data_IF_729751949852
#
_entry.id   IF_729751949852
#
_cell.length_a   1.000
_cell.length_b   1.000
_cell.length_c   1.000
_cell.angle_alpha   90.00
_cell.angle_beta   90.00
_cell.angle_gamma   90.00
#
_symmetry.space_group_name_H-M   'P 1'
#
loop_
_entity.id
_entity.type
_entity.pdbx_description
1 polymer ?
#
# COMPACT_ATOMS: atom_id res chain seq x y z
N UNK A 1 -4.88 -9.85 10.42
CA UNK A 1 -5.91 -10.83 10.68
C UNK A 1 -6.27 -9.97 11.89
N UNK A 2 -7.89 -9.80 11.90
CA UNK A 2 -8.14 -8.98 13.25
C UNK A 2 -8.76 -10.19 14.30
N UNK A 3 -8.33 -9.73 15.46
CA UNK A 3 -8.86 -10.63 16.21
C UNK A 3 -8.65 -11.88 16.81
N UNK A 4 -6.73 -11.69 16.91
CA UNK A 4 -5.72 -12.63 17.57
C UNK A 4 -5.43 -12.40 19.01
N UNK A 5 -6.12 -11.55 19.93
CA UNK A 5 -5.96 -10.45 21.08
C UNK A 5 -6.87 -10.73 21.77
N UNK A 6 -7.29 -11.03 22.93
CA UNK A 6 -8.22 -10.90 23.99
C UNK A 6 -8.61 -9.15 24.38
N UNK A 7 -7.21 -8.76 24.38
CA UNK A 7 -7.89 -7.11 24.51
C UNK A 7 -8.70 -6.55 23.46
N UNK A 8 -8.69 -7.41 22.44
CA UNK A 8 -9.95 -7.06 20.84
C UNK A 8 -11.52 -7.11 21.13
N UNK A 9 -11.28 -8.26 21.69
CA UNK A 9 -13.12 -8.41 22.46
C UNK A 9 -13.14 -7.36 23.50
N UNK A 10 -11.92 -7.43 24.82
CA UNK A 10 -12.39 -6.46 25.92
C UNK A 10 -11.63 -5.32 26.21
N UNK A 11 -11.80 -4.34 25.60
CA UNK A 11 -11.20 -3.00 25.78
C UNK A 11 -10.15 -3.03 27.37
N UNK A 12 -11.37 -3.04 28.00
CA UNK A 12 -10.61 -2.35 29.44
C UNK A 12 -9.34 -3.50 29.89
N UNK A 13 -9.27 -4.51 29.24
CA UNK A 13 -7.96 -4.97 29.70
C UNK A 13 -6.53 -4.45 29.07
N UNK A 14 -6.81 -3.59 28.24
CA UNK A 14 -5.39 -2.27 27.79
C UNK A 14 -4.94 -1.66 29.07
N UNK A 15 -5.85 -1.72 30.25
CA UNK A 15 -5.46 -0.44 31.20
C UNK A 15 -4.50 -1.30 32.30
N UNK A 16 -5.06 -2.52 32.23
CA UNK A 16 -4.72 -3.71 33.25
C UNK A 16 -2.74 -3.49 33.32
N UNK A 17 -2.70 -3.73 34.58
CA UNK A 17 -0.85 -3.69 34.62
C UNK A 17 -0.40 -5.35 33.77
N UNK A 18 0.68 -4.74 33.57
CA UNK A 18 1.16 -5.63 33.13
C UNK A 18 2.15 -7.28 33.50
N UNK A 19 1.66 -7.32 35.03
CA UNK A 19 2.36 -8.76 35.76
C UNK A 19 1.34 -9.53 36.13
N UNK A 20 -0.13 -9.20 35.35
CA UNK A 20 -1.68 -9.95 35.64
C UNK A 20 -1.20 -11.34 34.56
N UNK A 21 -1.05 -12.36 35.22
CA UNK A 21 -1.74 -13.38 34.06
C UNK A 21 -2.85 -13.13 33.07
N UNK A 22 -2.36 -13.68 31.89
CA UNK A 22 -2.69 -13.28 30.77
C UNK A 22 -2.25 -12.05 29.63
N UNK A 23 -1.62 -11.14 30.62
CA UNK A 23 -1.23 -9.84 29.58
C UNK A 23 -0.38 -10.21 28.96
N UNK A 24 0.07 -11.23 28.89
CA UNK A 24 1.79 -11.42 27.23
C UNK A 24 1.55 -10.54 26.34
N UNK A 25 -0.02 -10.02 25.78
CA UNK A 25 0.53 -9.09 24.62
C UNK A 25 0.70 -7.51 24.56
N UNK A 26 0.95 -7.35 26.04
CA UNK A 26 1.81 -5.47 26.34
C UNK A 26 2.89 -6.04 26.18
N UNK A 27 3.63 -6.98 26.10
CA UNK A 27 5.10 -7.80 25.92
C UNK A 27 4.86 -7.30 24.28
N UNK A 28 4.39 -7.67 23.43
CA UNK A 28 4.01 -8.32 22.20
C UNK A 28 4.09 -6.69 21.60
N UNK A 29 2.98 -5.64 22.36
CA UNK A 29 3.11 -4.64 22.00
C UNK A 29 3.94 -3.33 21.84
N UNK A 30 4.56 -3.94 23.05
CA UNK A 30 5.92 -3.02 23.51
C UNK A 30 6.76 -3.30 22.08
N UNK A 31 7.21 -4.93 22.05
CA UNK A 31 7.90 -5.27 21.07
C UNK A 31 7.56 -4.13 19.48
N UNK A 32 6.66 -3.99 19.43
CA UNK A 32 6.03 -3.90 17.84
C UNK A 32 6.09 -2.12 18.06
N UNK A 33 5.68 -1.72 18.99
CA UNK A 33 6.13 -0.37 19.25
C UNK A 33 7.79 0.37 18.79
N UNK A 34 8.58 -0.71 19.30
CA UNK A 34 10.16 -0.63 19.06
C UNK A 34 10.52 -0.88 17.82
N UNK A 35 9.70 -1.97 17.52
CA UNK A 35 10.12 -2.18 15.79
C UNK A 35 9.49 -0.94 14.78
N UNK A 36 8.56 -0.51 15.15
CA UNK A 36 7.91 0.73 14.48
C UNK A 36 8.66 1.62 14.17
N UNK A 37 8.70 2.07 15.45
CA UNK A 37 9.89 3.69 15.35
C UNK A 37 11.29 3.19 15.01
N UNK A 38 11.84 1.99 15.11
CA UNK A 38 13.10 1.67 14.81
C UNK A 38 13.20 1.84 13.04
N UNK A 39 11.95 1.41 12.66
CA UNK A 39 11.84 1.46 11.42
C UNK A 39 11.19 2.91 10.80
N UNK A 40 10.76 3.71 11.32
CA UNK A 40 10.47 5.33 11.33
C UNK A 40 11.68 5.97 11.04
N UNK A 41 12.71 5.33 12.15
CA UNK A 41 13.94 6.17 13.19
C UNK A 41 15.09 6.10 11.38
N UNK A 42 15.09 4.53 10.79
CA UNK A 42 15.79 4.52 9.98
C UNK A 42 15.48 5.35 8.50
N UNK A 43 13.93 5.72 8.02
CA UNK A 43 13.84 5.76 7.33
C UNK A 43 13.76 7.38 7.14
N UNK A 44 13.99 7.99 8.41
CA UNK A 44 14.28 9.53 8.88
C UNK A 44 15.76 10.06 8.74
N UNK A 45 16.63 8.94 9.10
CA UNK A 45 17.97 9.00 8.81
C UNK A 45 18.47 8.60 7.40
N UNK A 46 17.59 7.96 6.58
CA UNK A 46 17.82 7.80 5.00
C UNK A 46 17.54 9.20 4.57
N UNK A 47 16.43 9.78 4.51
CA UNK A 47 16.13 10.63 3.57
C UNK A 47 16.99 12.53 4.16
N UNK A 48 16.98 12.27 5.44
CA UNK A 48 17.93 13.39 5.52
C UNK A 48 19.44 13.48 5.04
N UNK A 49 20.09 12.08 5.19
CA UNK A 49 21.48 11.58 4.48
C UNK A 49 21.45 12.22 2.81
N UNK A 50 20.23 11.81 2.37
CA UNK A 50 20.24 12.25 0.83
C UNK A 50 19.77 13.76 0.58
N UNK A 51 19.15 13.83 1.26
CA UNK A 51 19.03 15.11 1.08
C UNK A 51 20.02 16.28 1.00
N UNK A 52 20.97 15.81 2.71
CA UNK A 52 22.44 16.58 2.88
C UNK A 52 23.36 16.56 1.52
N UNK A 53 22.95 15.13 1.30
CA UNK A 53 24.15 14.96 -0.17
C UNK A 53 23.54 15.66 -1.55
N UNK A 54 22.25 16.26 -1.70
CA UNK A 54 21.76 16.74 -2.63
C UNK A 54 21.21 15.49 -3.79
N UNK A 55 21.29 14.30 -3.42
CA UNK A 55 20.99 13.07 -4.28
C UNK A 55 19.32 12.66 -3.67
N UNK A 56 18.32 13.58 -2.90
CA UNK A 56 17.17 13.02 -2.88
C UNK A 56 16.43 12.92 -3.75
N UNK A 57 15.72 11.44 -3.99
CA UNK A 57 14.64 11.18 -5.13
C UNK A 57 13.55 12.60 -4.79
N UNK A 58 12.59 12.85 -5.54
CA UNK A 58 11.09 13.31 -5.17
C UNK A 58 10.35 12.20 -4.53
N UNK A 59 9.99 12.51 -3.38
CA UNK A 59 9.37 11.04 -2.54
C UNK A 59 8.23 12.15 -1.28
N UNK A 60 7.34 11.82 -0.84
CA UNK A 60 6.04 11.87 0.03
C UNK A 60 6.90 12.62 1.28
N UNK A 61 8.32 12.08 1.59
CA UNK A 61 8.89 12.45 3.24
C UNK A 61 10.16 13.72 2.55
N UNK A 62 10.62 13.88 1.18
CA UNK A 62 11.08 14.43 0.61
C UNK A 62 10.30 16.36 0.81
N UNK A 63 8.81 15.65 -0.48
CA UNK A 63 8.25 16.76 -0.26
C UNK A 63 7.82 17.85 1.09
N UNK A 64 6.93 16.74 1.89
CA UNK A 64 6.53 17.54 2.66
C UNK A 64 7.70 17.95 3.85
N UNK A 65 9.23 18.08 3.65
CA UNK A 65 10.43 18.54 4.10
C UNK A 65 10.84 19.49 3.84
N UNK A 66 10.83 19.75 2.26
CA UNK A 66 11.32 20.80 1.69
C UNK A 66 9.79 21.81 1.40
N UNK A 67 8.93 21.75 1.11
CA UNK A 67 7.76 22.20 0.33
C UNK A 67 6.77 22.56 1.51
N UNK A 68 6.98 21.79 2.95
CA UNK A 68 5.83 21.96 4.06
C UNK A 68 6.18 23.67 4.52
N UNK A 69 5.07 24.10 4.85
CA UNK A 69 5.61 25.43 5.80
C UNK A 69 5.97 25.32 6.98
N UNK A 70 7.09 25.83 7.38
CA UNK A 70 8.03 25.53 8.52
C UNK A 70 7.00 25.70 9.66
N UNK A 71 7.16 24.43 10.09
CA UNK A 71 5.77 24.35 11.52
C UNK A 71 4.46 23.59 11.59
N UNK A 72 4.17 23.54 10.28
CA UNK A 72 2.97 22.82 9.44
C UNK A 72 2.97 21.44 10.51
N UNK A 73 3.70 20.63 9.89
CA UNK A 73 3.62 19.17 10.63
C UNK A 73 5.12 19.27 10.83
N UNK A 74 5.10 17.87 12.23
CA UNK A 74 6.66 17.69 13.26
C UNK A 74 7.17 16.22 12.21
N UNK A 75 8.42 16.61 12.45
CA UNK A 75 9.04 15.42 11.77
C UNK A 75 8.84 14.26 12.45
N UNK A 76 8.20 14.13 12.96
CA UNK A 76 7.68 12.79 14.00
C UNK A 76 6.09 12.47 13.13
N UNK A 77 5.27 13.07 12.90
CA UNK A 77 4.39 13.16 11.89
C UNK A 77 4.57 12.46 10.38
N UNK A 78 5.36 13.28 9.94
CA UNK A 78 6.01 13.04 8.51
C UNK A 78 6.56 11.82 8.21
N UNK A 79 7.25 11.34 9.67
CA UNK A 79 7.78 10.12 9.62
C UNK A 79 7.09 8.79 9.60
N UNK A 80 5.96 8.83 10.50
CA UNK A 80 5.00 8.12 10.70
C UNK A 80 3.83 8.05 9.73
N UNK A 81 3.76 9.19 9.14
CA UNK A 81 2.74 8.90 7.74
C UNK A 81 3.37 8.57 6.76
N UNK A 82 4.39 8.63 6.70
CA UNK A 82 5.18 7.86 5.64
C UNK A 82 5.77 6.18 6.01
N UNK A 83 5.70 5.65 7.01
CA UNK A 83 6.09 4.54 7.32
C UNK A 83 4.54 3.62 7.58
N UNK A 84 3.55 4.36 8.11
CA UNK A 84 2.28 3.90 7.75
C UNK A 84 1.82 3.81 5.82
N UNK A 85 2.14 4.86 5.11
CA UNK A 85 2.14 4.16 3.70
C UNK A 85 2.78 3.38 3.38
N UNK A 86 4.14 3.01 3.39
CA UNK A 86 5.05 1.88 3.42
C UNK A 86 4.56 0.58 3.92
N UNK A 87 4.09 0.85 5.09
CA UNK A 87 3.44 -1.09 5.75
C UNK A 87 1.55 -1.30 5.24
N UNK A 88 1.01 -0.28 5.21
CA UNK A 88 -0.11 -0.30 5.23
C UNK A 88 -0.32 -0.55 3.41
N UNK A 89 0.51 0.33 2.64
CA UNK A 89 0.29 0.05 1.19
C UNK A 89 0.96 -0.60 0.87
N UNK A 90 2.20 -1.17 1.48
CA UNK A 90 3.20 -2.79 0.79
C UNK A 90 2.49 -4.32 0.53
N UNK A 91 1.59 -4.47 1.71
CA UNK A 91 1.31 -5.24 2.31
C UNK A 91 0.01 -5.88 0.98
N UNK A 92 -0.62 -4.43 1.73
CA UNK A 92 -2.02 -4.49 0.77
C UNK A 92 -1.97 -4.33 -0.54
N UNK A 93 -1.20 -3.85 -1.24
CA UNK A 93 -0.84 -3.93 -2.76
C UNK A 93 -0.30 -4.95 -3.27
N UNK A 94 0.15 -5.44 -2.43
CA UNK A 94 1.03 -6.93 -2.85
C UNK A 94 0.12 -7.93 -3.58
N UNK A 95 -0.76 -8.18 -1.90
CA UNK A 95 -1.53 -9.26 -1.68
C UNK A 95 -2.91 -8.95 -2.78
N UNK A 96 -3.20 -7.77 -3.15
CA UNK A 96 -4.41 -7.25 -4.09
C UNK A 96 -4.05 -7.30 -4.84
N UNK A 97 -2.72 -6.95 -5.80
CA UNK A 97 -2.14 -7.46 -6.73
C UNK A 97 -2.47 -8.40 -7.64
N UNK A 98 -1.23 -9.81 -6.88
CA UNK A 98 -1.71 -11.15 -6.99
C UNK A 98 -2.84 -11.35 -6.96
N UNK A 99 -3.97 -11.55 -5.91
CA UNK A 99 -5.43 -12.03 -6.68
C UNK A 99 -6.46 -11.32 -7.85
N UNK A 100 -5.82 -9.95 -8.16
CA UNK A 100 -6.46 -9.71 -8.65
C UNK A 100 -5.56 -10.10 -10.63
N UNK A 101 -4.39 -10.11 -10.49
CA UNK A 101 -3.81 -10.51 -11.51
C UNK A 101 -4.36 -12.37 -12.04
N UNK A 102 -4.55 -12.90 -10.82
CA UNK A 102 -4.77 -14.06 -10.82
C UNK A 102 -6.44 -14.15 -11.47
N UNK A 103 -7.49 -13.71 -10.64
CA UNK A 103 -8.35 -12.95 -11.06
C UNK A 103 -8.14 -12.89 -12.38
N UNK A 104 -7.91 -11.96 -13.15
CA UNK A 104 -7.97 -11.99 -14.66
C UNK A 104 -7.35 -12.72 -15.54
N UNK A 105 -6.11 -13.50 -15.25
CA UNK A 105 -5.91 -14.41 -15.93
C UNK A 105 -6.60 -15.50 -16.13
N UNK A 106 -7.22 -16.02 -14.73
CA UNK A 106 -8.68 -16.92 -15.12
C UNK A 106 -9.44 -16.44 -16.24
N UNK A 107 -9.69 -14.97 -15.75
CA UNK A 107 -11.03 -14.64 -16.57
C UNK A 107 -10.42 -14.94 -17.86
N UNK A 108 -9.51 -14.48 -18.57
CA UNK A 108 -8.94 -13.93 -19.70
C UNK A 108 -8.95 -15.79 -20.56
N UNK A 109 -8.67 -16.12 -19.79
CA UNK A 109 -8.67 -18.06 -20.37
C UNK A 109 -9.36 -18.52 -20.31
N UNK A 110 -10.59 -18.24 -19.36
CA UNK A 110 -12.25 -18.61 -19.93
C UNK A 110 -12.86 -17.94 -20.51
N UNK A 111 -12.32 -16.93 -21.32
CA UNK A 111 -12.94 -15.84 -22.40
C UNK A 111 -11.77 -15.50 -23.28
N UNK A 112 -11.34 -16.29 -24.04
CA UNK A 112 -10.53 -15.84 -25.22
C UNK A 112 -10.88 -14.65 -25.84
N UNK A 113 -11.98 -14.45 -26.30
CA UNK A 113 -12.98 -13.62 -26.91
C UNK A 113 -12.99 -11.97 -27.10
N UNK A 114 -12.96 -12.05 -25.18
CA UNK A 114 -12.18 -10.81 -24.50
C UNK A 114 -11.07 -10.22 -24.48
N UNK A 115 -10.21 -11.37 -24.25
CA UNK A 115 -8.82 -11.40 -24.27
C UNK A 115 -8.47 -10.67 -25.84
N UNK A 116 -8.79 -11.02 -26.68
CA UNK A 116 -8.38 -10.75 -28.51
C UNK A 116 -9.04 -9.56 -28.40
N UNK A 117 -10.09 -9.37 -28.06
CA UNK A 117 -10.49 -8.00 -28.01
C UNK A 117 -9.80 -6.48 -27.66
N UNK A 118 -9.58 -7.24 -26.42
CA UNK A 118 -9.16 -6.14 -25.58
C UNK A 118 -7.58 -5.82 -26.24
N UNK A 119 -7.01 -6.67 -26.45
CA UNK A 119 -6.11 -6.70 -27.26
C UNK A 119 -5.93 -5.85 -28.57
N UNK A 120 -6.75 -6.25 -29.43
CA UNK A 120 -6.97 -5.03 -30.45
C UNK A 120 -7.24 -3.65 -29.76
N UNK A 121 -7.80 -3.66 -28.75
CA UNK A 121 -8.10 -1.97 -28.39
C UNK A 121 -6.63 -1.56 -27.89
N UNK A 122 -5.75 -2.19 -27.01
CA UNK A 122 -4.60 -1.86 -27.06
C UNK A 122 -4.09 -1.34 -28.09
N UNK A 123 -3.61 -2.28 -29.00
CA UNK A 123 -3.22 -2.70 -30.29
C UNK A 123 -3.36 -1.08 -31.34
N UNK A 124 -4.78 -0.63 -31.51
CA UNK A 124 -5.31 -0.27 -32.12
C UNK A 124 -4.18 1.49 -31.60
N UNK A 125 -4.66 1.41 -30.01
CA UNK A 125 -4.55 3.21 -29.67
C UNK A 125 -2.98 3.19 -29.16
N UNK A 126 -2.20 2.19 -29.02
CA UNK A 126 -1.38 2.41 -28.15
C UNK A 126 -0.02 1.65 -29.28
N UNK A 127 -0.39 1.03 -30.25
CA UNK A 127 0.31 0.36 -31.57
C UNK A 127 1.40 -0.19 -30.76
N UNK A 128 2.55 -1.35 -31.82
CA UNK A 128 3.36 -2.50 -31.73
C UNK A 128 4.44 -1.83 -30.96
N UNK A 129 4.66 -0.33 -31.58
CA UNK A 129 6.42 0.21 -30.96
C UNK A 129 6.63 0.55 -29.82
N UNK A 130 5.86 0.81 -29.00
CA UNK A 130 6.34 0.58 -27.41
C UNK A 130 4.54 0.19 -26.54
N UNK A 131 5.68 0.33 -25.11
CA UNK A 131 4.77 -0.34 -23.87
C UNK A 131 3.54 0.81 -23.59
N UNK A 132 2.35 0.23 -23.15
CA UNK A 132 1.47 1.29 -22.94
C UNK A 132 1.72 2.27 -21.79
N UNK A 133 1.16 3.44 -21.33
CA UNK A 133 1.63 4.00 -20.47
C UNK A 133 0.79 4.81 -20.06
N UNK A 134 0.62 5.06 -18.88
CA UNK A 134 -0.70 5.93 -17.81
C UNK A 134 -1.26 7.20 -18.50
N UNK A 135 -0.87 7.73 -19.53
CA UNK A 135 -1.53 8.78 -20.69
C UNK A 135 -2.26 7.82 -21.76
N UNK A 136 -2.22 6.88 -21.69
CA UNK A 136 -2.90 6.14 -22.94
C UNK A 136 -4.44 5.32 -22.09
N UNK A 137 -4.46 5.40 -21.05
CA UNK A 137 -5.57 4.55 -19.62
C UNK A 137 -6.67 5.29 -20.36
N UNK A 138 -7.05 6.60 -20.28
CA UNK A 138 -8.46 7.75 -20.93
C UNK A 138 -8.98 6.98 -22.38
N UNK A 139 -7.98 6.15 -23.25
CA UNK A 139 -8.36 5.60 -24.52
C UNK A 139 -8.47 4.06 -24.46
N UNK A 140 -8.35 3.62 -23.50
CA UNK A 140 -8.81 2.34 -23.40
C UNK A 140 -10.04 1.70 -22.26
N UNK A 141 -11.28 1.97 -22.86
CA UNK A 141 -12.25 2.04 -22.17
C UNK A 141 -13.32 0.37 -21.83
N UNK A 142 -12.48 -0.18 -22.91
CA UNK A 142 -12.88 -1.56 -23.29
C UNK A 142 -11.86 -2.10 -22.09
N UNK A 143 -10.51 -1.99 -21.86
CA UNK A 143 -9.25 -2.70 -21.36
C UNK A 143 -10.34 -2.21 -19.56
N UNK A 144 -10.53 -0.55 -19.52
CA UNK A 144 -11.21 -0.04 -18.29
C UNK A 144 -12.61 -1.26 -17.25
N UNK A 145 -13.24 -1.12 -18.78
CA UNK A 145 -14.52 -1.87 -18.27
C UNK A 145 -14.11 -3.63 -17.52
N UNK A 146 -13.24 -4.13 -18.60
CA UNK A 146 -12.21 -5.35 -17.96
C UNK A 146 -11.87 -5.38 -16.54
N UNK A 147 -11.15 -4.40 -15.84
CA UNK A 147 -10.74 -4.08 -15.09
C UNK A 147 -11.51 -3.72 -13.84
N UNK A 148 -12.73 -3.01 -14.34
CA UNK A 148 -14.03 -3.04 -13.49
C UNK A 148 -14.61 -3.81 -13.14
N UNK A 149 -15.00 -5.21 -13.89
CA UNK A 149 -15.47 -6.43 -13.97
C UNK A 149 -15.09 -7.45 -13.08
N UNK A 150 -13.42 -7.48 -13.13
CA UNK A 150 -12.67 -8.17 -12.68
C UNK A 150 -12.61 -7.51 -10.70
N UNK A 151 -12.30 -6.80 -10.80
CA UNK A 151 -12.99 -5.95 -9.23
C UNK A 151 -14.07 -5.79 -8.64
N UNK A 152 -15.46 -6.27 -9.54
CA UNK A 152 -16.65 -6.22 -9.23
C UNK A 152 -16.67 -7.41 -8.91
N UNK A 153 -16.04 -8.68 -9.64
CA UNK A 153 -16.16 -10.06 -9.46
C UNK A 153 -15.18 -10.54 -8.15
N UNK A 154 -14.21 -9.93 -7.93
CA UNK A 154 -13.07 -10.24 -7.01
C UNK A 154 -12.74 -9.01 -5.94
N UNK A 155 -13.40 -8.10 -5.37
CA UNK A 155 -13.52 -7.22 -4.89
C UNK A 155 -11.78 -7.54 -3.05
N UNK A 156 -11.05 -7.09 -3.17
CA UNK A 156 -9.55 -7.18 -2.56
C UNK A 156 -9.88 -7.33 -0.98
N UNK A 157 -10.66 -6.52 -0.25
CA UNK A 157 -10.92 -5.65 0.68
C UNK A 157 -12.18 -7.11 1.05
N UNK A 158 -12.37 -8.44 1.01
CA UNK A 158 -13.69 -9.03 1.78
C UNK A 158 -13.22 -8.68 3.26
N UNK A 159 -14.41 -7.51 4.00
CA UNK A 159 -14.46 -7.41 5.71
C UNK A 159 -14.82 -8.58 5.55
#
# INVERSE_FOLDING_TARGET
>A
MPNNYIVDMLPFLAVLPSFIPGMGFKRKAASYKKQYYALADRGRQWVKNEIAKGTARPSLTQTAIAEGKPGQYSEEIIMFTATQVYTGGGDTASDHTTIILGAFLTFMAKHPEVLKKAQAEVDCVVGSERLPTVADRPNLPYVEAIFAEVFRLKAPISL
#
